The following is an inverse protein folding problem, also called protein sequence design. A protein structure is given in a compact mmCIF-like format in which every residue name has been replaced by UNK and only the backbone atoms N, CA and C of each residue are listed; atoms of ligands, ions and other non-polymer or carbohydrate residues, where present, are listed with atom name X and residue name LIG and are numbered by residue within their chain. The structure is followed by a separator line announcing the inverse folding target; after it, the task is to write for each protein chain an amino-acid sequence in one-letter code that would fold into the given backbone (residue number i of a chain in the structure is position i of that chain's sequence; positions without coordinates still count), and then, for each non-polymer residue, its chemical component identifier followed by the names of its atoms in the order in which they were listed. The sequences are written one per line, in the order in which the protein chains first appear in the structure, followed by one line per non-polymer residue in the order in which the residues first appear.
data_IF_112800039167
#
_entry.id   IF_112800039167
#
_cell.length_a   1.000
_cell.length_b   1.000
_cell.length_c   1.000
_cell.angle_alpha   90.00
_cell.angle_beta   90.00
_cell.angle_gamma   90.00
#
_symmetry.space_group_name_H-M   'P 1'
#
loop_
_entity.id
_entity.type
_entity.pdbx_description
1 polymer ?
#
# COMPACT_ATOMS: atom_id res chain seq x y z
N UNK A 1 10.99 7.65 13.33
CA UNK A 1 9.60 7.42 13.56
C UNK A 1 9.12 6.82 11.83
N UNK A 2 9.29 5.76 11.30
CA UNK A 2 9.08 5.28 10.06
C UNK A 2 7.21 4.75 9.73
N UNK A 3 6.36 4.97 10.48
CA UNK A 3 5.36 4.78 10.75
C UNK A 3 4.23 6.06 9.85
N UNK A 4 3.09 5.78 9.09
CA UNK A 4 2.75 7.14 8.30
C UNK A 4 2.07 8.21 9.12
N UNK A 5 1.38 7.76 10.62
CA UNK A 5 1.46 8.64 12.06
C UNK A 5 2.43 9.26 11.88
N UNK A 6 3.76 8.40 12.45
CA UNK A 6 4.83 9.08 12.94
C UNK A 6 5.32 10.11 11.65
N UNK A 7 5.41 9.80 10.59
CA UNK A 7 5.75 10.91 10.00
C UNK A 7 5.19 12.05 9.51
N UNK A 8 3.33 12.08 9.69
CA UNK A 8 2.51 13.11 9.72
C UNK A 8 2.72 14.18 10.65
N UNK A 9 3.01 13.19 12.14
CA UNK A 9 3.45 14.12 13.15
C UNK A 9 4.61 15.18 12.93
N UNK A 10 5.86 14.63 12.29
CA UNK A 10 6.62 14.95 12.06
C UNK A 10 6.91 16.28 10.86
N UNK A 11 5.51 16.07 10.28
CA UNK A 11 5.31 17.33 8.86
C UNK A 11 4.49 18.48 9.96
N UNK A 12 3.76 17.79 10.99
CA UNK A 12 3.63 19.03 11.75
C UNK A 12 1.84 18.93 11.88
N UNK A 13 1.45 17.50 11.25
CA UNK A 13 -0.28 17.14 10.83
C UNK A 13 -0.92 17.30 12.21
N UNK A 14 -1.81 18.15 12.85
CA UNK A 14 -2.22 17.67 13.76
C UNK A 14 -3.56 16.82 13.60
N UNK A 15 -3.95 16.51 12.68
CA UNK A 15 -5.10 15.52 11.86
C UNK A 15 -4.82 13.86 12.41
N UNK A 16 -3.54 13.65 12.44
CA UNK A 16 -2.75 12.43 12.78
C UNK A 16 -2.22 11.65 13.88
N UNK A 17 -2.74 10.55 14.16
CA UNK A 17 -2.34 10.03 15.78
C UNK A 17 -1.39 10.07 15.88
N UNK A 18 -0.85 10.75 17.44
CA UNK A 18 -0.17 11.07 18.08
C UNK A 18 -0.17 9.61 19.33
N UNK A 19 1.27 9.81 19.84
CA UNK A 19 1.54 8.97 20.95
C UNK A 19 -0.08 8.65 22.14
N UNK A 20 -0.46 9.75 22.37
CA UNK A 20 -1.48 9.36 23.30
C UNK A 20 -3.05 9.11 22.91
N UNK A 21 -3.25 9.00 21.62
CA UNK A 21 -4.16 8.52 20.97
C UNK A 21 -4.22 6.76 20.98
N UNK A 22 -3.18 6.57 21.17
CA UNK A 22 -2.87 4.96 20.95
C UNK A 22 -2.72 4.42 22.59
N UNK A 23 -1.78 5.20 23.59
CA UNK A 23 -1.06 4.87 24.73
C UNK A 23 -2.38 5.47 25.65
N UNK A 24 -2.76 6.61 25.64
CA UNK A 24 -3.68 7.20 26.43
C UNK A 24 -2.73 7.84 27.62
N UNK A 25 -2.94 8.69 28.05
CA UNK A 25 -2.28 10.02 28.93
C UNK A 25 -1.61 9.87 30.37
N UNK A 26 -2.50 9.56 31.55
CA UNK A 26 -2.27 9.60 32.68
C UNK A 26 -2.68 7.75 32.77
N UNK A 27 -3.10 6.66 32.38
CA UNK A 27 -3.59 5.21 32.00
C UNK A 27 -2.65 4.75 30.74
N UNK A 28 -1.97 4.97 30.95
CA UNK A 28 -0.86 4.34 29.75
C UNK A 28 -0.99 2.44 30.56
N UNK A 29 -1.23 1.45 30.11
CA UNK A 29 -1.90 0.01 30.25
C UNK A 29 -0.56 -0.68 29.62
N UNK A 30 -0.45 -1.58 30.11
CA UNK A 30 0.77 -2.68 29.35
C UNK A 30 -0.05 -3.22 27.70
N UNK A 31 0.30 -3.45 26.99
CA UNK A 31 0.19 -4.25 25.68
C UNK A 31 -0.98 -5.25 26.18
N UNK A 32 -0.62 -5.99 26.67
CA UNK A 32 -1.32 -7.62 27.72
C UNK A 32 -2.26 -7.28 28.12
N UNK A 33 -2.50 -6.40 28.32
CA UNK A 33 -3.62 -5.65 29.13
C UNK A 33 -5.15 -5.71 28.58
N UNK A 34 -5.75 -6.37 28.94
CA UNK A 34 -7.18 -6.08 27.60
C UNK A 34 -7.93 -5.02 27.89
N UNK A 35 -7.79 -4.01 29.07
CA UNK A 35 -7.71 -2.64 29.33
C UNK A 35 -7.42 -1.71 28.12
N UNK A 36 -6.17 -2.09 27.65
CA UNK A 36 -5.44 -1.09 26.85
C UNK A 36 -5.93 -0.87 25.67
N UNK A 37 -6.18 0.39 25.34
CA UNK A 37 -6.80 0.94 23.74
C UNK A 37 -5.91 0.10 22.88
N UNK A 38 -4.67 0.22 22.83
CA UNK A 38 -3.47 -0.75 22.18
C UNK A 38 -3.31 -2.52 21.55
N UNK A 39 -4.20 -2.72 22.72
CA UNK A 39 -4.80 -4.15 23.07
C UNK A 39 -5.32 -4.76 21.84
N UNK A 40 -4.83 -5.90 21.47
CA UNK A 40 -5.22 -7.03 20.17
C UNK A 40 -6.72 -7.14 19.91
N UNK A 41 -7.44 -6.70 21.03
CA UNK A 41 -8.92 -6.54 21.18
C UNK A 41 -9.54 -5.52 20.84
N UNK A 42 -9.05 -4.33 21.52
CA UNK A 42 -9.45 -2.83 21.16
C UNK A 42 -8.75 -2.39 20.24
N UNK A 43 -8.08 -2.59 19.36
CA UNK A 43 -7.07 -2.32 19.06
C UNK A 43 -8.52 -1.35 17.22
N UNK A 44 -9.18 -2.29 17.41
CA UNK A 44 -9.71 -2.15 15.48
C UNK A 44 -10.87 -0.92 15.85
N UNK A 45 -11.51 -1.14 17.36
CA UNK A 45 -12.18 0.10 17.59
C UNK A 45 -11.41 1.24 17.91
N UNK A 46 -9.81 1.40 18.57
CA UNK A 46 -9.23 2.42 18.60
C UNK A 46 -8.80 2.71 17.49
N UNK A 47 -8.38 2.44 16.19
CA UNK A 47 -8.69 2.24 14.92
C UNK A 47 -9.42 3.29 14.30
N UNK A 48 -11.07 2.32 14.54
CA UNK A 48 -12.30 3.43 14.29
C UNK A 48 -12.25 4.60 14.50
N UNK A 49 -11.65 5.65 15.42
CA UNK A 49 -12.31 6.71 15.98
C UNK A 49 -11.44 7.59 14.83
N UNK A 50 -10.67 7.15 13.82
CA UNK A 50 -10.48 8.11 12.64
C UNK A 50 -10.93 7.16 11.45
N UNK A 51 -10.72 5.98 10.87
CA UNK A 51 -10.69 4.83 9.90
C UNK A 51 -12.19 4.26 10.57
N UNK A 52 -13.70 4.86 9.78
CA UNK A 52 -14.50 4.43 10.02
C UNK A 52 -14.81 3.07 9.85
N UNK A 53 -14.64 2.38 8.80
CA UNK A 53 -14.66 1.32 8.46
C UNK A 53 -13.20 -0.02 9.06
N UNK A 54 -12.36 0.60 10.10
CA UNK A 54 -11.54 -0.40 10.42
C UNK A 54 -11.82 -1.76 11.22
N UNK A 55 -12.22 -2.94 10.58
CA UNK A 55 -12.58 -4.00 11.06
C UNK A 55 -11.44 -5.05 11.44
N UNK A 56 -11.76 -5.79 11.80
CA UNK A 56 -10.19 -6.75 12.27
C UNK A 56 -8.96 -6.95 11.13
N UNK A 57 -9.58 -6.95 9.78
CA UNK A 57 -9.08 -6.92 9.05
C UNK A 57 -8.02 -5.74 8.37
N UNK A 58 -8.23 -5.03 8.91
CA UNK A 58 -7.77 -3.74 8.63
C UNK A 58 -6.78 -2.82 9.05
N UNK A 59 -6.08 -4.04 10.31
CA UNK A 59 -5.25 -4.01 11.22
C UNK A 59 -4.48 -5.20 10.95
N UNK A 60 -4.60 -6.32 10.14
CA UNK A 60 -4.40 -7.00 9.70
C UNK A 60 -3.30 -6.54 8.43
N UNK A 61 -4.44 -5.04 7.85
CA UNK A 61 -2.87 -4.61 6.28
C UNK A 61 -1.87 -4.74 6.25
N UNK A 62 -1.10 -4.68 5.17
CA UNK A 62 0.64 -4.58 5.02
C UNK A 62 1.02 -3.73 5.19
N UNK A 63 0.18 -2.23 5.93
CA UNK A 63 0.68 -0.70 6.09
C UNK A 63 1.99 -1.34 7.62
N UNK A 64 1.28 -1.37 8.14
CA UNK A 64 2.08 -2.63 9.79
C UNK A 64 2.75 -2.97 9.51
N UNK A 65 3.11 -3.77 8.33
CA UNK A 65 4.36 -5.00 8.31
C UNK A 65 5.44 -3.70 8.26
N UNK A 66 6.24 -3.79 9.34
CA UNK A 66 7.26 -4.02 9.05
C UNK A 66 8.06 -4.95 8.54
N UNK A 67 8.58 -4.98 7.26
CA UNK A 67 9.27 -6.03 6.24
C UNK A 67 9.84 -6.93 7.12
N UNK A 68 8.93 -7.53 8.36
CA UNK A 68 9.55 -8.83 8.99
C UNK A 68 8.82 -10.31 7.59
N UNK A 69 9.52 -10.39 6.53
CA UNK A 69 9.87 -11.63 6.73
C UNK A 69 8.93 -12.78 6.91
N UNK A 70 7.77 -12.67 6.20
CA UNK A 70 6.81 -14.12 6.41
C UNK A 70 5.54 -14.23 5.66
N UNK A 71 5.33 -14.69 4.63
CA UNK A 71 4.62 -15.47 4.22
C UNK A 71 4.72 -15.97 2.64
N UNK A 72 5.06 -17.18 2.02
CA UNK A 72 4.58 -17.78 0.30
C UNK A 72 5.77 -17.66 -0.36
N UNK A 73 6.39 -18.72 -0.66
CA UNK A 73 6.83 -18.54 -1.96
C UNK A 73 5.97 -18.28 -3.17
N UNK A 74 4.64 -19.03 -2.96
CA UNK A 74 3.46 -18.75 -3.33
C UNK A 74 2.64 -17.48 -4.04
N UNK A 75 3.18 -16.26 -2.68
CA UNK A 75 2.55 -14.72 -3.22
C UNK A 75 4.13 -14.16 -4.05
N UNK A 76 5.15 -14.27 -3.24
CA UNK A 76 6.15 -13.76 -4.46
C UNK A 76 6.30 -14.16 -5.68
N UNK A 77 6.14 -15.43 -5.71
CA UNK A 77 6.01 -15.77 -7.33
C UNK A 77 4.87 -15.46 -8.33
N UNK A 78 3.60 -15.41 -7.45
CA UNK A 78 2.68 -14.99 -7.93
C UNK A 78 2.91 -13.65 -8.66
N UNK A 79 2.96 -12.98 -7.62
CA UNK A 79 3.48 -11.17 -8.30
C UNK A 79 4.46 -11.06 -8.83
N UNK A 80 5.36 -12.00 -9.08
CA UNK A 80 6.19 -11.95 -9.77
C UNK A 80 5.88 -12.27 -11.70
N UNK A 81 4.96 -13.31 -11.68
CA UNK A 81 4.49 -13.82 -12.92
C UNK A 81 3.46 -12.72 -13.12
N UNK A 82 2.82 -11.83 -12.87
CA UNK A 82 1.89 -10.99 -12.99
C UNK A 82 2.64 -9.50 -13.33
N UNK A 83 3.90 -9.03 -12.43
CA UNK A 83 4.76 -7.83 -13.31
C UNK A 83 5.46 -8.37 -14.40
N UNK A 84 5.42 -9.78 -14.54
CA UNK A 84 6.42 -9.65 -15.99
C UNK A 84 5.67 -10.12 -17.15
N UNK A 85 4.36 -10.66 -16.53
CA UNK A 85 3.59 -10.70 -17.74
C UNK A 85 3.02 -9.15 -18.21
N UNK A 86 2.93 -8.00 -17.35
CA UNK A 86 2.22 -6.85 -17.80
C UNK A 86 3.46 -6.12 -18.11
N UNK A 87 4.83 -6.29 -18.29
CA UNK A 87 6.08 -5.56 -18.74
C UNK A 87 6.09 -6.10 -20.29
N UNK A 88 5.56 -7.66 -20.20
CA UNK A 88 5.54 -8.31 -21.71
C UNK A 88 4.41 -7.50 -22.43
N UNK A 89 3.15 -7.36 -21.97
CA UNK A 89 2.50 -7.51 -22.42
C UNK A 89 2.36 -5.70 -23.20
N UNK A 90 2.85 -4.66 -22.28
CA UNK A 90 3.00 -3.06 -22.13
C UNK A 90 3.98 -3.07 -23.55
N UNK A 91 5.04 -3.74 -23.16
CA UNK A 91 6.58 -3.62 -24.47
C UNK A 91 6.25 -4.18 -25.80
N UNK A 92 5.01 -5.03 -25.91
CA UNK A 92 4.41 -5.48 -26.74
C UNK A 92 3.77 -5.13 -27.62
N UNK A 93 2.33 -4.20 -27.05
CA UNK A 93 1.80 -2.55 -27.37
C UNK A 93 2.65 -1.78 -28.18
N UNK A 94 3.43 -1.53 -27.13
CA UNK A 94 4.38 -0.31 -27.55
C UNK A 94 5.45 -0.56 -28.74
N UNK A 95 5.97 -1.68 -29.28
CA UNK A 95 6.16 -2.10 -30.71
C UNK A 95 5.09 -2.31 -31.43
N UNK A 96 4.61 -2.82 -31.28
CA UNK A 96 3.18 -2.87 -32.05
C UNK A 96 2.20 -0.98 -32.72
N UNK A 97 2.75 -0.66 -31.56
CA UNK A 97 2.02 1.14 -32.09
C UNK A 97 3.32 1.44 -32.72
N UNK A 98 4.47 1.89 -32.68
CA UNK A 98 5.87 2.02 -33.31
C UNK A 98 5.56 1.23 -35.33
N UNK A 99 5.19 -0.34 -34.86
CA UNK A 99 5.58 -0.85 -36.23
C UNK A 99 3.91 0.32 -36.89
N UNK A 100 3.27 0.11 -36.54
CA UNK A 100 2.02 0.79 -37.21
C UNK A 100 2.23 2.10 -37.84
N UNK A 101 3.05 2.99 -36.57
CA UNK A 101 3.32 4.35 -37.24
C UNK A 101 4.12 4.18 -38.66
N UNK A 102 5.02 3.50 -37.85
CA UNK A 102 6.24 3.61 -39.27
C UNK A 102 5.59 2.72 -40.59
N UNK A 103 4.68 2.24 -41.04
CA UNK A 103 4.14 1.93 -41.78
C UNK A 103 2.98 2.82 -42.51
N UNK A 104 2.44 3.91 -41.70
CA UNK A 104 1.69 5.04 -42.31
C UNK A 104 2.31 5.80 -42.60
N UNK A 105 3.37 6.16 -41.87
CA UNK A 105 4.49 7.04 -42.47
C UNK A 105 5.30 6.43 -43.30
N UNK A 106 5.92 5.38 -43.84
CA UNK A 106 6.06 4.93 -45.13
C UNK A 106 4.70 4.96 -46.50
N UNK A 107 3.92 4.53 -45.62
CA UNK A 107 2.42 5.00 -46.98
C UNK A 107 2.44 6.60 -47.48
N UNK A 108 2.49 6.79 -46.47
CA UNK A 108 2.01 8.61 -46.74
C UNK A 108 3.29 9.33 -47.65
N UNK A 109 4.71 8.59 -47.89
CA UNK A 109 5.73 9.30 -48.27
C UNK A 109 5.35 8.56 -49.58
N UNK A 110 4.31 7.32 -49.94
CA UNK A 110 4.64 6.39 -51.61
C UNK A 110 4.06 7.76 -52.22
N UNK A 111 4.92 7.78 -53.24
CA UNK A 111 4.07 8.52 -54.52
C UNK A 111 3.04 8.08 -55.27
N UNK A 112 2.17 8.55 -55.43
CA UNK A 112 0.79 8.28 -55.97
C UNK A 112 1.13 8.39 -57.43
N UNK A 113 1.72 7.15 -58.07
CA UNK A 113 1.52 7.24 -59.51
C UNK A 113 -0.21 7.38 -60.24
#
# INVERSE_FOLDING_TARGET
MESVHGRGLLLGSIETANCIDCHGSHNVLARSDPQATYSATRLPETCAKCHEEAQENFIRGTEHKSLAAGTGIAEHNTLKFFVWLTILTVVGLIVHMEVELFHLFKRSRRPKS
#
